data_IF_259191881135
#
_entry.id   IF_259191881135
#
_cell.length_a   1.000
_cell.length_b   1.000
_cell.length_c   1.000
_cell.angle_alpha   90.00
_cell.angle_beta   90.00
_cell.angle_gamma   90.00
#
_symmetry.space_group_name_H-M   'P 1'
#
loop_
_entity.id
_entity.type
_entity.pdbx_description
1 polymer ?
#
# COMPACT_ATOMS: atom_id res chain seq x y z
N UNK A 1 19.79 26.23 -29.91
CA UNK A 1 20.49 25.12 -30.02
C UNK A 1 20.46 24.21 -28.77
N UNK A 2 19.81 23.21 -28.05
CA UNK A 2 18.90 22.19 -28.42
C UNK A 2 19.11 21.33 -27.26
N UNK A 3 17.94 20.74 -27.05
CA UNK A 3 17.51 19.70 -26.61
C UNK A 3 16.27 19.99 -25.34
N UNK A 4 15.25 18.87 -24.69
CA UNK A 4 14.76 17.67 -25.61
C UNK A 4 13.32 17.67 -25.40
N UNK A 5 12.55 17.26 -25.89
CA UNK A 5 10.99 16.98 -25.51
C UNK A 5 10.79 16.27 -25.06
N UNK A 6 10.16 15.81 -23.76
CA UNK A 6 9.76 14.73 -23.03
C UNK A 6 8.39 14.36 -22.90
N UNK A 7 7.76 13.97 -23.76
CA UNK A 7 6.56 13.67 -24.10
C UNK A 7 5.58 13.08 -22.68
N UNK A 8 4.65 13.60 -22.32
CA UNK A 8 3.79 13.35 -21.03
C UNK A 8 2.80 12.27 -22.09
N UNK A 9 2.90 11.03 -21.95
CA UNK A 9 1.46 9.88 -22.57
C UNK A 9 0.95 10.05 -21.24
N UNK A 10 -0.29 10.52 -21.24
CA UNK A 10 -1.25 10.03 -20.84
C UNK A 10 -2.47 9.33 -21.80
N UNK A 11 -3.24 8.36 -21.29
CA UNK A 11 -4.19 7.56 -22.02
C UNK A 11 -5.42 8.24 -20.81
N UNK A 12 -6.27 8.93 -21.42
CA UNK A 12 -7.41 9.11 -20.27
C UNK A 12 -8.91 7.86 -20.69
N UNK A 13 -9.56 8.07 -19.90
CA UNK A 13 -11.24 7.50 -19.86
C UNK A 13 -10.92 5.77 -19.31
N UNK A 14 -11.24 6.01 -18.18
CA UNK A 14 -11.95 5.06 -17.50
C UNK A 14 -13.63 5.17 -17.03
N UNK A 15 -14.47 5.39 -18.32
CA UNK A 15 -15.97 4.93 -18.02
C UNK A 15 -16.56 3.04 -17.66
N UNK A 16 -17.60 2.71 -17.37
CA UNK A 16 -18.01 1.79 -17.07
C UNK A 16 -17.69 0.66 -18.32
N UNK A 17 -17.64 -0.40 -18.50
CA UNK A 17 -18.78 -1.64 -18.49
C UNK A 17 -18.20 -3.02 -18.90
N UNK A 18 -18.47 -3.88 -17.68
CA UNK A 18 -18.93 -5.40 -17.92
C UNK A 18 -18.05 -5.95 -18.72
N UNK A 19 -17.53 -7.25 -18.06
CA UNK A 19 -17.34 -8.66 -18.91
C UNK A 19 -17.25 -9.19 -20.25
N UNK A 20 -16.01 -10.06 -20.56
CA UNK A 20 -15.28 -11.12 -21.20
C UNK A 20 -14.00 -11.42 -20.86
N UNK A 21 -13.25 -11.96 -20.86
CA UNK A 21 -12.24 -12.70 -21.25
C UNK A 21 -11.74 -13.96 -20.77
N UNK A 22 -12.96 -14.87 -20.75
CA UNK A 22 -13.15 -16.25 -20.95
C UNK A 22 -11.93 -16.44 -21.79
N UNK A 23 -10.91 -17.50 -21.67
CA UNK A 23 -9.61 -18.52 -22.31
C UNK A 23 -8.49 -17.41 -22.20
N UNK A 24 -7.83 -17.45 -20.80
CA UNK A 24 -6.30 -17.53 -20.51
C UNK A 24 -6.77 -18.61 -19.08
N UNK A 25 -6.16 -19.70 -19.23
CA UNK A 25 -5.64 -20.71 -18.20
C UNK A 25 -5.73 -20.44 -16.66
N UNK A 26 -6.72 -21.25 -16.59
CA UNK A 26 -7.48 -21.62 -14.81
C UNK A 26 -6.23 -20.51 -14.38
N UNK A 27 -6.17 -19.22 -13.46
CA UNK A 27 -5.61 -18.51 -12.81
C UNK A 27 -5.52 -19.09 -11.47
N UNK A 28 -4.25 -19.94 -11.23
CA UNK A 28 -4.08 -20.54 -10.22
C UNK A 28 -3.89 -19.52 -9.17
N UNK A 29 -4.95 -19.14 -8.59
CA UNK A 29 -5.14 -18.30 -7.35
C UNK A 29 -3.19 -18.76 -6.12
N UNK A 30 -2.48 -17.80 -6.31
CA UNK A 30 -1.87 -18.13 -5.52
C UNK A 30 -1.55 -18.56 -4.02
N UNK A 31 -0.83 -19.18 -3.71
CA UNK A 31 -1.18 -19.67 -1.91
C UNK A 31 -1.19 -18.47 -1.13
N UNK A 32 -1.71 -18.31 -0.50
CA UNK A 32 -1.22 -17.43 0.66
C UNK A 32 -1.49 -17.79 2.12
N UNK A 33 -0.13 -17.20 2.89
CA UNK A 33 0.01 -16.88 4.14
C UNK A 33 -1.02 -16.11 4.85
N UNK A 34 -1.26 -16.10 5.58
CA UNK A 34 -2.42 -15.22 6.59
C UNK A 34 -1.81 -14.95 7.75
N UNK A 35 -2.18 -13.75 8.28
CA UNK A 35 -1.76 -13.37 9.83
C UNK A 35 -3.20 -12.63 10.54
N UNK A 36 -3.68 -12.74 11.42
CA UNK A 36 -4.44 -11.52 12.01
C UNK A 36 -3.88 -10.59 13.33
N UNK A 37 -3.41 -9.33 13.00
CA UNK A 37 -2.70 -8.50 13.74
C UNK A 37 -3.61 -7.27 14.39
N UNK A 38 -3.79 -6.60 15.43
CA UNK A 38 -3.96 -5.60 15.89
C UNK A 38 -3.58 -4.38 15.38
N UNK A 39 -3.91 -3.59 15.15
CA UNK A 39 -3.33 -2.09 14.09
C UNK A 39 -4.67 -1.40 14.95
N UNK A 40 -4.17 -0.09 15.61
CA UNK A 40 -4.94 1.14 16.14
C UNK A 40 -6.41 0.22 16.60
N UNK A 41 -6.13 -0.75 17.56
CA UNK A 41 -7.01 -1.93 18.38
C UNK A 41 -8.10 -2.13 17.36
N UNK A 42 -7.93 -2.61 16.48
CA UNK A 42 -8.48 -3.02 15.00
C UNK A 42 -8.00 -4.18 14.53
N UNK A 43 -8.94 -4.97 14.44
CA UNK A 43 -8.18 -6.26 13.39
C UNK A 43 -8.05 -6.17 12.19
N UNK A 44 -6.57 -6.20 11.35
CA UNK A 44 -6.58 -6.01 10.29
C UNK A 44 -5.82 -7.67 9.82
N UNK A 45 -6.26 -8.75 8.16
CA UNK A 45 -5.37 -9.30 8.22
C UNK A 45 -4.70 -9.44 7.44
N UNK A 46 -3.31 -9.60 7.51
CA UNK A 46 -2.27 -9.54 6.32
C UNK A 46 -2.18 -10.99 5.75
N UNK A 47 -2.30 -10.86 4.23
CA UNK A 47 -1.91 -12.25 3.56
C UNK A 47 -0.71 -11.70 2.29
N UNK A 48 0.15 -12.17 2.73
CA UNK A 48 0.90 -12.61 1.31
C UNK A 48 1.64 -13.86 0.42
N UNK A 49 1.78 -13.94 -0.56
CA UNK A 49 1.67 -15.08 -1.93
C UNK A 49 3.54 -15.54 -0.94
N UNK A 50 3.49 -17.10 -1.15
CA UNK A 50 4.32 -18.04 -1.33
C UNK A 50 5.92 -17.57 -1.64
N UNK A 51 5.25 -16.77 -2.93
CA UNK A 51 6.72 -15.83 -3.42
C UNK A 51 7.37 -14.87 -2.73
N UNK A 52 6.43 -14.13 -1.98
CA UNK A 52 6.78 -12.99 -0.85
C UNK A 52 7.12 -14.13 0.75
N UNK A 53 6.95 -14.82 0.13
CA UNK A 53 7.21 -15.36 1.75
C UNK A 53 8.48 -16.16 1.54
N UNK A 54 9.00 -16.51 0.76
CA UNK A 54 10.35 -16.92 0.29
C UNK A 54 11.36 -15.87 0.36
N UNK A 55 10.62 -14.85 -0.16
CA UNK A 55 12.21 -13.39 -0.25
C UNK A 55 12.17 -13.19 1.11
N UNK A 56 10.93 -12.80 2.12
CA UNK A 56 11.09 -12.98 3.58
C UNK A 56 11.92 -13.45 4.12
N UNK A 57 11.99 -15.26 4.28
CA UNK A 57 13.07 -15.75 4.83
C UNK A 57 14.45 -15.41 4.44
N UNK A 58 14.80 -14.91 3.09
CA UNK A 58 16.10 -15.09 2.80
C UNK A 58 16.57 -13.57 2.97
N UNK A 59 15.97 -12.69 3.70
CA UNK A 59 15.96 -11.57 4.08
C UNK A 59 17.06 -11.65 5.14
N UNK A 60 18.31 -10.70 5.77
CA UNK A 60 18.82 -10.64 7.16
C UNK A 60 18.40 -9.79 8.09
N UNK A 61 17.45 -8.85 7.60
CA UNK A 61 16.83 -7.56 7.96
C UNK A 61 15.08 -7.94 7.89
N UNK A 62 14.25 -7.10 9.09
CA UNK A 62 13.01 -7.42 8.45
C UNK A 62 12.51 -6.20 7.64
N UNK A 63 11.27 -6.79 6.96
CA UNK A 63 10.65 -6.02 6.08
C UNK A 63 9.82 -5.45 6.80
N UNK A 64 9.60 -3.98 6.84
CA UNK A 64 8.37 -2.92 7.16
C UNK A 64 7.54 -2.57 6.10
N UNK A 65 6.18 -2.86 6.30
CA UNK A 65 5.26 -2.57 5.47
C UNK A 65 4.34 -1.47 5.99
N UNK A 66 4.40 -0.02 5.54
CA UNK A 66 3.55 1.23 5.39
C UNK A 66 2.51 1.23 4.67
N UNK A 67 1.05 0.86 5.44
CA UNK A 67 -0.33 1.44 5.18
C UNK A 67 -0.73 2.70 4.97
N UNK A 68 -0.18 3.71 4.13
CA UNK A 68 -0.24 4.94 4.44
C UNK A 68 -2.00 5.67 3.64
N UNK A 69 -2.69 6.12 4.34
CA UNK A 69 -3.90 6.50 3.95
C UNK A 69 -3.63 8.14 4.16
N UNK A 70 -3.64 8.91 3.17
CA UNK A 70 -3.16 10.00 2.43
C UNK A 70 -4.90 10.77 1.97
N UNK A 71 -5.65 11.69 3.45
CA UNK A 71 -6.04 12.79 2.91
C UNK A 71 -5.87 14.40 2.48
N UNK A 72 -5.86 13.85 1.23
CA UNK A 72 -5.63 15.20 0.43
C UNK A 72 -7.38 16.00 -0.01
N UNK A 73 -7.35 16.47 -1.27
CA UNK A 73 -8.66 16.54 -1.93
C UNK A 73 -8.84 15.76 -2.96
N UNK A 74 -8.60 14.61 -2.83
CA UNK A 74 -9.18 13.25 -3.21
C UNK A 74 -8.46 12.19 -2.26
N UNK A 75 -8.67 11.28 -1.40
CA UNK A 75 -8.02 10.55 -0.77
C UNK A 75 -7.40 8.97 -1.82
N UNK A 76 -6.21 9.05 -1.43
CA UNK A 76 -4.51 8.41 -2.16
C UNK A 76 -4.62 7.17 -0.66
N UNK A 77 -4.07 6.10 -1.78
CA UNK A 77 -3.49 4.78 -0.77
C UNK A 77 -2.29 4.85 -0.92
N UNK A 78 -1.52 4.26 -0.34
CA UNK A 78 -0.23 3.86 -0.52
C UNK A 78 0.53 3.06 0.51
N UNK A 79 1.15 2.20 -0.05
CA UNK A 79 1.48 1.04 0.47
C UNK A 79 3.61 1.10 0.32
N UNK A 80 4.15 1.65 0.99
CA UNK A 80 5.80 1.65 1.49
C UNK A 80 6.30 0.32 1.71
N UNK A 81 7.50 0.40 1.45
CA UNK A 81 8.22 -0.33 1.70
C UNK A 81 9.79 0.00 2.44
N UNK A 82 9.82 -0.51 3.72
CA UNK A 82 11.04 0.01 4.68
C UNK A 82 11.98 -0.48 5.21
N UNK A 83 13.09 -0.95 5.20
CA UNK A 83 14.32 -1.31 5.49
C UNK A 83 14.54 -1.29 6.93
N UNK A 84 14.05 0.38 7.31
CA UNK A 84 15.07 -0.03 8.78
C UNK A 84 13.88 0.76 9.00
N UNK A 85 13.86 0.70 10.51
CA UNK A 85 12.63 0.96 11.61
C UNK A 85 11.86 2.57 11.35
N UNK A 86 10.83 3.05 11.50
CA UNK A 86 10.23 4.37 11.75
C UNK A 86 10.27 4.50 12.79
N UNK A 87 9.81 5.68 13.53
CA UNK A 87 9.29 6.32 14.52
C UNK A 87 8.42 5.77 15.13
N UNK A 88 7.44 5.28 14.37
CA UNK A 88 5.66 4.90 14.59
C UNK A 88 6.30 3.37 15.39
N UNK A 89 5.20 3.02 16.09
CA UNK A 89 5.16 1.63 16.26
C UNK A 89 4.65 0.79 15.57
N UNK A 90 5.40 -0.08 15.58
CA UNK A 90 4.82 -1.45 14.49
C UNK A 90 4.52 -2.72 15.30
N UNK A 91 3.71 -3.45 14.32
CA UNK A 91 3.13 -4.59 14.59
C UNK A 91 3.62 -5.84 14.08
N UNK A 92 4.01 -6.80 14.28
CA UNK A 92 4.91 -7.82 14.33
C UNK A 92 3.87 -9.22 13.57
N UNK A 93 4.07 -9.12 12.21
CA UNK A 93 3.40 -9.94 11.75
C UNK A 93 3.71 -11.28 11.71
N UNK A 94 4.91 -11.43 11.34
CA UNK A 94 6.10 -12.83 11.47
C UNK A 94 7.69 -12.62 11.74
N UNK A 95 8.44 -13.04 11.62
CA UNK A 95 10.03 -13.05 12.03
C UNK A 95 10.67 -11.93 11.11
N UNK A 96 9.99 -11.78 9.82
CA UNK A 96 10.69 -11.04 8.67
C UNK A 96 9.75 -10.01 8.69
N UNK A 97 8.50 -9.87 9.05
CA UNK A 97 7.50 -8.58 8.55
C UNK A 97 6.91 -8.30 9.97
N UNK A 98 7.26 -7.03 9.57
CA UNK A 98 6.20 -6.22 10.50
C UNK A 98 5.51 -4.99 9.75
N UNK A 99 4.41 -4.38 10.32
CA UNK A 99 3.19 -3.52 9.76
C UNK A 99 3.21 -2.55 10.37
N UNK A 100 2.89 -1.20 9.61
CA UNK A 100 2.03 -0.06 10.57
C UNK A 100 1.17 0.86 9.77
N UNK A 101 0.37 1.31 10.29
CA UNK A 101 -0.71 2.42 9.59
C UNK A 101 -0.61 4.13 10.24
N UNK A 102 -0.28 4.11 8.80
CA UNK A 102 -0.15 6.13 9.14
C UNK A 102 -0.85 6.82 7.88
N UNK A 103 -1.86 6.96 8.61
CA UNK A 103 -3.28 7.86 8.46
C UNK A 103 -2.25 9.66 8.18
N UNK A 104 -2.53 10.13 7.29
CA UNK A 104 -2.28 11.01 7.49
C UNK A 104 -2.80 12.32 6.66
N UNK A 105 -2.71 14.19 6.62
CA UNK A 105 -3.84 15.02 5.41
C UNK A 105 -2.60 15.95 5.52
N UNK A 106 -2.97 16.64 4.55
CA UNK A 106 -2.72 17.66 3.61
C UNK A 106 -2.78 18.87 3.82
N UNK A 107 -1.96 19.96 4.73
CA UNK A 107 -2.03 21.19 4.78
C UNK A 107 -3.37 22.11 4.51
N UNK A 108 -2.62 22.35 2.99
CA UNK A 108 -3.61 22.62 1.53
C UNK A 108 -4.17 21.64 1.18
N UNK A 109 -5.80 22.11 0.31
CA UNK A 109 -6.54 21.40 -0.61
C UNK A 109 -6.81 21.77 -1.00
N UNK A 110 -6.11 22.45 -2.77
CA UNK A 110 -6.04 22.70 -3.71
C UNK A 110 -6.15 21.72 -5.02
N UNK A 111 -7.19 21.66 -5.55
CA UNK A 111 -7.15 20.96 -6.76
C UNK A 111 -6.41 20.80 -7.59
N UNK A 112 -5.79 22.43 -8.40
CA UNK A 112 -4.23 22.49 -9.22
C UNK A 112 -3.51 21.75 -8.11
N UNK A 113 -2.85 21.18 -7.16
CA UNK A 113 -1.82 21.34 -6.55
C UNK A 113 -1.84 19.40 -6.22
N UNK A 114 -2.75 18.60 -6.88
CA UNK A 114 -4.00 17.30 -6.22
C UNK A 114 -2.34 16.56 -7.04
N UNK A 115 -1.95 16.72 -8.10
CA UNK A 115 -1.09 16.06 -8.84
C UNK A 115 0.18 15.76 -7.87
N UNK A 116 1.14 16.91 -7.22
CA UNK A 116 2.21 16.53 -6.44
C UNK A 116 1.42 16.31 -4.67
N UNK A 117 2.20 15.45 -4.16
CA UNK A 117 2.16 15.14 -2.62
C UNK A 117 2.42 16.41 -2.14
N UNK A 118 1.54 17.10 -0.97
CA UNK A 118 1.75 18.25 -0.08
C UNK A 118 2.58 18.01 0.94
N UNK A 119 2.72 18.90 1.90
CA UNK A 119 3.35 18.49 3.27
C UNK A 119 2.26 18.26 3.70
N UNK A 120 2.39 16.86 4.88
CA UNK A 120 1.26 16.35 5.58
C UNK A 120 1.89 16.51 7.19
N UNK A 121 0.04 16.42 7.71
CA UNK A 121 0.21 16.18 9.07
C UNK A 121 -0.56 14.82 9.23
N UNK A 122 -0.10 14.24 10.87
CA UNK A 122 -0.99 13.32 11.47
C UNK A 122 -2.29 13.67 11.98
N UNK A 123 -3.32 12.67 11.06
CA UNK A 123 -4.81 13.03 11.79
C UNK A 123 -4.93 12.38 13.53
N UNK A 124 -6.14 13.60 13.82
CA UNK A 124 -6.59 13.46 15.51
C UNK A 124 -6.92 12.10 15.50
N UNK A 125 -6.48 11.30 16.32
CA UNK A 125 -6.68 10.22 16.83
C UNK A 125 -8.47 9.55 16.88
N UNK A 126 -9.32 9.98 17.07
CA UNK A 126 -10.89 9.91 17.04
C UNK A 126 -11.09 9.62 15.50
N UNK A 127 -10.72 10.71 14.20
CA UNK A 127 -10.91 10.42 13.08
C UNK A 127 -10.24 9.09 12.69
N UNK A 128 -9.04 8.72 13.52
CA UNK A 128 -8.34 7.71 12.24
C UNK A 128 -8.93 6.50 12.59
N UNK A 129 -9.85 5.98 14.04
CA UNK A 129 -10.64 4.87 14.23
C UNK A 129 -11.06 4.54 13.29
N UNK A 130 -12.24 4.98 12.51
CA UNK A 130 -12.95 4.84 11.26
C UNK A 130 -12.20 4.21 10.15
N UNK A 131 -10.38 4.20 10.08
CA UNK A 131 -9.95 3.89 8.58
C UNK A 131 -8.78 3.21 8.74
N UNK A 132 -8.65 2.50 10.01
CA UNK A 132 -7.51 1.38 9.43
C UNK A 132 -8.35 0.34 9.11
N UNK A 133 -7.45 -0.23 8.18
CA UNK A 133 -8.04 -1.05 6.59
C UNK A 133 -8.13 -2.54 7.91
N UNK A 134 -9.01 -3.37 6.67
CA UNK A 134 -9.13 -4.70 7.59
C UNK A 134 -8.08 -5.92 6.56
N UNK A 135 -7.55 -5.33 5.64
CA UNK A 135 -6.69 -6.72 4.40
C UNK A 135 -5.67 -5.22 4.32
N UNK A 136 -4.54 -6.37 4.37
CA UNK A 136 -3.35 -5.85 3.58
C UNK A 136 -2.57 -7.17 2.57
N UNK A 137 -2.81 -6.62 1.62
CA UNK A 137 -1.78 -7.84 0.49
C UNK A 137 -0.60 -7.80 0.06
N UNK A 138 0.26 -8.84 0.36
CA UNK A 138 1.71 -8.07 0.25
C UNK A 138 2.49 -8.98 -1.07
N UNK A 139 3.06 -9.28 -2.10
CA UNK A 139 3.48 -9.74 -3.37
C UNK A 139 4.99 -9.07 -3.50
N UNK A 140 5.99 -10.51 -4.00
CA UNK A 140 6.90 -9.41 -4.39
C UNK A 140 6.94 -10.41 -6.15
N UNK A 141 7.46 -9.71 -7.28
CA UNK A 141 6.93 -9.13 -8.35
C UNK A 141 7.82 -8.51 -9.80
N UNK A 142 9.03 -9.29 -10.36
CA UNK A 142 9.71 -8.59 -10.94
C UNK A 142 11.00 -7.44 -10.25
N UNK A 143 11.43 -8.30 -9.18
CA UNK A 143 12.54 -7.96 -8.34
C UNK A 143 12.03 -6.78 -7.05
N UNK A 144 10.64 -6.52 -6.63
CA UNK A 144 10.42 -5.49 -6.12
C UNK A 144 9.21 -5.84 -5.25
N UNK A 145 8.57 -5.29 -4.44
CA UNK A 145 7.83 -5.87 -3.77
C UNK A 145 6.31 -4.74 -3.78
N UNK A 146 5.41 -5.29 -3.77
CA UNK A 146 4.12 -5.10 -4.28
C UNK A 146 3.20 -5.07 -2.87
N UNK A 147 2.22 -4.55 -2.88
CA UNK A 147 1.43 -4.10 -1.76
C UNK A 147 0.16 -3.19 -1.97
N UNK A 148 -1.13 -3.78 -1.51
CA UNK A 148 -2.58 -3.21 -1.54
C UNK A 148 -3.60 -3.13 -0.38
N UNK A 149 -4.03 -2.40 -0.10
CA UNK A 149 -4.75 -2.58 1.10
C UNK A 149 -6.50 -2.02 0.92
N UNK A 150 -7.29 -2.74 1.86
CA UNK A 150 -8.48 -2.45 1.81
C UNK A 150 -8.66 -1.90 2.92
N UNK A 151 -10.74 -2.04 2.99
CA UNK A 151 -11.47 -1.36 4.44
C UNK A 151 -12.47 -1.85 4.50
#
# INVERSE_FOLDING_TARGET
MTNITLKQNMPSRFGLTHIWGRLVNAVTRPRLHERNVMLQGRPVTVQWTDKADRMLRARDSELIVEMELYFSCMVKKYVHFHEELPENPVVRVSERLSVFYQPVTSKSCKIEEAIERQPTIDLAPDILNGYVPKYLYIDYRDGQWYGEFAM
#
